data_IF_214244576047
#
_entry.id   IF_214244576047
#
_cell.length_a   1.000
_cell.length_b   1.000
_cell.length_c   1.000
_cell.angle_alpha   90.00
_cell.angle_beta   90.00
_cell.angle_gamma   90.00
#
_symmetry.space_group_name_H-M   'P 1'
#
loop_
_entity.id
_entity.type
_entity.pdbx_description
1 polymer ?
#
# COMPACT_ATOMS: atom_id res chain seq x y z
N UNK A 1 -28.47 -14.43 38.15
CA UNK A 1 -26.94 -13.43 37.63
C UNK A 1 -26.11 -13.70 36.59
N UNK A 2 -26.67 -14.46 35.63
CA UNK A 2 -25.84 -15.36 34.71
C UNK A 2 -26.42 -14.15 33.40
N UNK A 3 -27.63 -14.03 33.06
CA UNK A 3 -28.15 -13.36 32.10
C UNK A 3 -27.72 -12.08 31.72
N UNK A 4 -27.10 -11.29 32.37
CA UNK A 4 -26.64 -9.57 32.10
C UNK A 4 -25.66 -9.91 31.61
N UNK A 5 -24.51 -10.64 31.62
CA UNK A 5 -23.28 -10.81 31.35
C UNK A 5 -23.05 -11.61 30.02
N UNK A 6 -23.85 -12.24 29.59
CA UNK A 6 -24.38 -12.88 27.99
C UNK A 6 -24.71 -11.97 27.24
N UNK A 7 -25.35 -11.00 27.59
CA UNK A 7 -25.76 -9.98 26.90
C UNK A 7 -24.27 -8.63 26.69
N UNK A 8 -23.84 -8.14 27.63
CA UNK A 8 -22.72 -7.61 27.37
C UNK A 8 -21.77 -7.99 26.75
N UNK A 9 -21.29 -9.42 26.58
CA UNK A 9 -20.90 -10.44 25.92
C UNK A 9 -21.44 -10.50 24.25
N UNK A 10 -22.19 -10.58 23.77
CA UNK A 10 -22.82 -10.23 23.06
C UNK A 10 -22.42 -8.42 22.19
N UNK A 11 -22.82 -7.50 23.05
CA UNK A 11 -23.17 -6.65 23.03
C UNK A 11 -21.08 -6.35 22.16
N UNK A 12 -20.36 -6.76 23.04
CA UNK A 12 -19.09 -6.43 22.68
C UNK A 12 -18.46 -6.99 21.34
N UNK A 13 -19.80 -8.45 21.19
CA UNK A 13 -18.93 -9.46 19.67
C UNK A 13 -19.97 -8.09 18.60
N UNK A 14 -20.74 -7.28 18.48
CA UNK A 14 -21.35 -6.61 17.55
C UNK A 14 -20.78 -5.13 17.50
N UNK A 15 -19.51 -4.68 18.43
CA UNK A 15 -19.27 -3.87 18.45
C UNK A 15 -17.76 -4.22 17.96
N UNK A 16 -16.82 -4.93 17.90
CA UNK A 16 -15.77 -5.56 17.07
C UNK A 16 -15.90 -5.95 15.83
N UNK A 17 -17.23 -6.18 15.11
CA UNK A 17 -17.96 -6.18 13.69
C UNK A 17 -18.01 -5.23 12.62
N UNK A 18 -18.23 -4.11 13.90
CA UNK A 18 -18.32 -2.78 13.16
C UNK A 18 -17.38 -2.18 12.88
N UNK A 19 -16.32 -2.06 13.84
CA UNK A 19 -14.88 -1.66 13.77
C UNK A 19 -14.10 -2.26 12.48
N UNK A 20 -14.58 -3.73 12.12
CA UNK A 20 -13.63 -3.78 10.58
C UNK A 20 -13.72 -3.17 9.17
N UNK A 21 -14.33 -1.98 9.06
CA UNK A 21 -15.00 -1.52 8.21
C UNK A 21 -14.24 -0.11 7.93
N UNK A 22 -12.80 0.14 7.74
CA UNK A 22 -12.91 1.25 6.64
C UNK A 22 -10.88 0.63 6.87
N UNK A 23 -10.72 0.38 5.78
CA UNK A 23 -9.27 0.21 5.75
C UNK A 23 -8.65 1.65 6.08
N UNK A 24 -7.69 1.89 7.50
CA UNK A 24 -7.07 3.04 7.82
C UNK A 24 -5.60 2.93 7.05
N UNK A 25 -6.00 3.48 6.08
CA UNK A 25 -4.66 4.37 5.21
C UNK A 25 -3.96 5.73 5.83
N UNK A 26 -2.78 5.15 6.46
CA UNK A 26 -1.95 6.15 7.12
C UNK A 26 -0.76 6.84 5.85
N UNK A 27 -0.60 7.87 5.76
CA UNK A 27 -0.11 8.65 5.01
C UNK A 27 1.56 8.25 6.01
N UNK A 28 2.58 7.96 4.67
CA UNK A 28 4.13 7.75 5.70
C UNK A 28 5.13 8.69 4.79
N UNK A 29 5.78 9.14 5.30
CA UNK A 29 6.58 9.83 4.34
C UNK A 29 7.59 9.20 3.24
N UNK A 30 7.42 9.88 1.97
CA UNK A 30 7.77 9.75 0.89
C UNK A 30 9.62 9.68 0.72
N UNK A 31 10.28 10.16 2.05
CA UNK A 31 11.41 9.76 2.05
C UNK A 31 11.87 8.67 2.62
N UNK A 32 11.09 7.69 3.18
CA UNK A 32 11.52 6.78 3.80
C UNK A 32 12.28 5.94 2.96
N UNK A 33 13.37 5.47 3.11
CA UNK A 33 13.96 4.18 2.73
C UNK A 33 13.36 3.14 2.23
N UNK A 34 12.99 2.88 3.05
CA UNK A 34 11.81 1.56 2.42
C UNK A 34 10.97 1.53 1.41
N UNK A 35 10.55 3.26 1.77
CA UNK A 35 9.44 3.46 0.68
C UNK A 35 9.99 3.52 -0.86
N UNK A 36 11.45 4.12 -0.61
CA UNK A 36 12.26 4.22 -2.11
C UNK A 36 12.49 2.81 -2.50
N UNK A 37 12.74 1.55 -1.80
CA UNK A 37 13.09 0.60 -2.32
C UNK A 37 11.77 -0.29 -2.95
N UNK A 38 10.68 0.04 -1.57
CA UNK A 38 9.42 -0.52 -2.71
C UNK A 38 8.86 0.10 -3.93
N UNK A 39 9.08 1.42 -3.82
CA UNK A 39 8.91 1.80 -5.33
C UNK A 39 9.90 0.87 -6.31
N UNK A 40 10.88 1.27 -5.68
CA UNK A 40 12.02 0.47 -6.98
C UNK A 40 11.36 -0.82 -7.61
N UNK A 41 11.36 -1.88 -6.32
CA UNK A 41 10.79 -3.26 -6.69
C UNK A 41 9.23 -2.83 -7.82
N UNK A 42 8.43 -2.04 -7.36
CA UNK A 42 7.30 -2.19 -7.95
C UNK A 42 7.56 -1.62 -9.36
N UNK A 43 7.80 -0.83 -9.71
CA UNK A 43 8.39 -0.27 -11.13
C UNK A 43 8.60 -1.66 -12.02
N UNK A 44 10.07 -1.81 -11.19
CA UNK A 44 10.88 -2.99 -11.90
C UNK A 44 10.13 -4.42 -12.16
N UNK A 45 9.37 -4.72 -11.31
CA UNK A 45 8.82 -6.25 -10.75
C UNK A 45 7.32 -6.04 -12.05
N UNK A 46 6.61 -4.92 -12.45
CA UNK A 46 5.68 -4.17 -13.18
C UNK A 46 6.33 -4.45 -14.61
N UNK A 47 7.08 -3.20 -14.92
CA UNK A 47 7.85 -3.76 -16.11
C UNK A 47 9.59 -2.87 -16.14
N UNK A 48 10.31 -3.90 -16.23
CA UNK A 48 11.53 -3.85 -16.07
C UNK A 48 12.39 -2.55 -17.15
N UNK A 49 11.44 -2.15 -18.11
CA UNK A 49 11.62 -0.84 -19.07
C UNK A 49 11.57 0.18 -18.45
N UNK A 50 10.60 0.22 -17.64
CA UNK A 50 10.64 1.75 -17.10
C UNK A 50 11.59 1.83 -15.67
N UNK A 51 11.41 3.40 -15.15
CA UNK A 51 12.78 3.77 -14.19
C UNK A 51 11.78 4.36 -13.78
N UNK A 52 12.09 4.63 -12.13
CA UNK A 52 11.28 5.55 -11.32
C UNK A 52 11.57 6.89 -11.31
N UNK A 53 10.94 7.51 -11.62
CA UNK A 53 11.22 9.17 -11.54
C UNK A 53 11.01 9.90 -9.83
N UNK A 54 10.20 9.81 -9.59
CA UNK A 54 9.51 10.15 -8.27
C UNK A 54 8.27 9.12 -7.45
N UNK A 55 8.02 9.75 -6.19
CA UNK A 55 7.31 9.22 -5.48
C UNK A 55 6.12 10.31 -4.96
N UNK A 56 4.98 10.20 -4.94
CA UNK A 56 4.27 11.56 -4.91
C UNK A 56 3.47 11.45 -3.87
N UNK A 57 3.05 9.48 -3.19
CA UNK A 57 2.12 10.34 -2.33
C UNK A 57 2.71 8.29 -1.63
N UNK A 58 2.81 8.18 -0.51
CA UNK A 58 3.03 6.73 -0.21
C UNK A 58 1.70 6.89 1.24
N UNK A 59 0.88 5.62 1.20
CA UNK A 59 0.07 5.34 2.75
C UNK A 59 0.33 3.93 2.99
N UNK A 60 -0.19 3.89 4.01
CA UNK A 60 0.48 2.15 4.68
C UNK A 60 -1.51 1.56 5.25
N UNK A 61 -1.47 0.61 5.23
CA UNK A 61 -2.22 0.07 5.86
C UNK A 61 -1.93 -1.02 7.01
N UNK A 62 -2.00 -1.27 8.10
CA UNK A 62 -1.61 -2.25 8.86
C UNK A 62 -2.79 -3.47 8.90
N UNK A 63 -1.66 -4.72 8.34
CA UNK A 63 -2.65 -5.95 8.24
C UNK A 63 -1.74 -7.28 9.51
N UNK A 64 -2.02 -7.97 8.92
CA UNK A 64 -1.04 -9.02 9.22
C UNK A 64 0.23 -9.33 8.08
N UNK A 65 0.95 -8.08 8.29
CA UNK A 65 1.89 -7.49 7.70
C UNK A 65 1.59 -6.16 7.26
N UNK A 66 2.18 -5.48 6.41
CA UNK A 66 1.55 -4.41 5.68
C UNK A 66 1.05 -4.16 4.21
N UNK A 67 0.25 -3.62 3.86
CA UNK A 67 -0.06 -3.39 2.50
C UNK A 67 0.31 -1.50 2.33
N UNK A 68 0.62 -1.28 0.91
CA UNK A 68 1.10 0.25 0.95
C UNK A 68 0.82 0.95 -0.28
N UNK A 69 0.16 1.86 -0.38
CA UNK A 69 0.03 2.52 -1.51
C UNK A 69 0.59 3.74 -2.17
N UNK A 70 1.34 3.40 -3.15
CA UNK A 70 2.32 4.24 -3.24
C UNK A 70 1.72 5.17 -5.15
N UNK A 71 1.54 6.46 -4.71
CA UNK A 71 1.60 7.18 -5.78
C UNK A 71 2.79 7.62 -6.51
N UNK A 72 2.92 7.61 -7.52
CA UNK A 72 4.68 7.29 -8.03
C UNK A 72 4.52 7.84 -9.90
N UNK A 73 5.55 8.12 -10.02
CA UNK A 73 6.05 8.54 -11.50
C UNK A 73 6.71 7.78 -12.36
N UNK A 74 6.69 7.40 -13.33
CA UNK A 74 7.72 6.46 -14.26
C UNK A 74 7.90 6.78 -15.58
N UNK A 75 9.04 6.51 -15.88
CA UNK A 75 8.75 6.59 -17.20
C UNK A 75 10.07 5.48 -18.06
N UNK A 76 9.90 5.43 -18.98
CA UNK A 76 10.48 4.31 -20.47
C UNK A 76 11.60 4.95 -20.56
N UNK A 77 12.98 3.88 -19.91
CA UNK A 77 14.08 4.02 -19.99
C UNK A 77 14.57 3.83 -21.56
N UNK A 78 13.94 3.47 -22.58
CA UNK A 78 14.58 3.11 -23.53
C UNK A 78 14.32 4.73 -24.81
N UNK A 79 13.29 5.73 -23.92
CA UNK A 79 12.69 6.34 -24.93
C UNK A 79 13.59 7.81 -24.15
N UNK A 80 14.81 8.32 -24.70
CA UNK A 80 15.58 9.33 -24.44
C UNK A 80 14.38 10.59 -23.38
N UNK A 81 13.68 10.81 -24.15
CA UNK A 81 12.67 11.68 -24.00
C UNK A 81 10.98 11.68 -23.42
N UNK A 82 11.00 10.57 -23.17
CA UNK A 82 9.71 9.82 -22.89
C UNK A 82 9.30 10.65 -21.71
N UNK A 83 7.82 11.24 -21.60
CA UNK A 83 7.79 11.93 -20.73
C UNK A 83 6.95 11.05 -19.32
N UNK A 84 7.33 11.41 -18.33
CA UNK A 84 6.93 10.56 -16.88
C UNK A 84 5.12 10.34 -16.88
N UNK A 85 4.98 9.27 -16.49
CA UNK A 85 3.83 9.07 -16.31
C UNK A 85 3.33 9.02 -15.01
N UNK A 86 2.05 9.15 -14.58
CA UNK A 86 1.36 8.31 -12.91
C UNK A 86 0.81 6.99 -12.81
N UNK A 87 1.10 6.56 -11.71
CA UNK A 87 0.89 5.47 -11.36
C UNK A 87 0.49 5.46 -10.05
N UNK A 88 -0.16 4.51 -9.46
CA UNK A 88 -0.66 3.63 -8.18
C UNK A 88 -0.30 2.10 -8.14
N UNK A 89 0.86 2.01 -7.18
CA UNK A 89 1.31 0.94 -7.47
C UNK A 89 0.37 0.16 -5.62
N UNK A 90 -0.37 -0.77 -5.61
CA UNK A 90 -0.21 -1.59 -4.50
C UNK A 90 0.68 -2.40 -4.27
N UNK A 91 1.93 -2.52 -2.84
CA UNK A 91 2.28 -3.42 -2.36
C UNK A 91 2.30 -3.96 -1.24
N UNK A 92 2.41 -5.24 -1.09
CA UNK A 92 2.28 -5.75 0.17
C UNK A 92 3.68 -6.75 0.54
N UNK A 93 3.79 -6.02 2.21
CA UNK A 93 5.04 -6.64 3.06
C UNK A 93 4.80 -7.61 4.33
N UNK A 94 5.46 -8.39 3.67
CA UNK A 94 4.86 -9.62 4.88
C UNK A 94 5.60 -9.70 6.60
N UNK A 95 6.26 -8.49 6.96
CA UNK A 95 7.02 -8.45 8.25
C UNK A 95 8.19 -8.90 7.57
N UNK A 96 8.74 -9.61 7.03
CA UNK A 96 10.40 -10.10 6.96
C UNK A 96 11.03 -9.17 6.00
N UNK A 97 10.83 -8.13 5.31
CA UNK A 97 11.31 -7.42 4.34
C UNK A 97 10.72 -8.23 2.62
N UNK A 98 9.74 -8.94 2.63
CA UNK A 98 9.79 -9.40 1.15
C UNK A 98 8.48 -8.40 0.98
N UNK A 99 8.61 -7.71 -0.15
CA UNK A 99 7.37 -7.31 -1.24
C UNK A 99 7.08 -8.71 -2.28
N UNK A 100 5.44 -7.91 -2.37
CA UNK A 100 4.72 -8.21 -3.46
C UNK A 100 3.80 -7.47 -4.56
N UNK A 101 3.98 -7.27 -5.39
CA UNK A 101 3.42 -6.49 -6.10
C UNK A 101 1.73 -6.67 -6.29
N UNK A 102 0.62 -6.42 -6.20
CA UNK A 102 -0.52 -6.66 -5.90
C UNK A 102 -1.49 -6.05 -7.17
N UNK A 103 -0.97 -4.57 -7.22
CA UNK A 103 -1.44 -3.94 -8.43
C UNK A 103 -0.13 -2.85 -9.19
N UNK A 104 -0.55 -2.61 -9.96
CA UNK A 104 0.63 -1.52 -10.37
C UNK A 104 -1.03 -0.74 -11.80
N UNK A 105 -1.03 0.32 -11.77
CA UNK A 105 -2.14 1.03 -12.60
C UNK A 105 -1.92 2.30 -12.70
N UNK A 106 -2.20 2.73 -13.95
CA UNK A 106 -1.67 4.01 -15.00
C UNK A 106 -2.53 4.96 -14.16
N UNK A 107 -2.34 6.22 -13.70
CA UNK A 107 -3.58 7.33 -13.28
C UNK A 107 -3.37 8.46 -14.02
N UNK A 108 -4.41 9.39 -14.18
CA UNK A 108 -4.59 10.62 -14.61
C UNK A 108 -3.30 11.72 -14.26
#
# INVERSE_FOLDING_TARGET
MASCFLLLFSLFLLAATAAYGDRQWEPISTRDPLVREMAEFAVYAYHPGLKLVSILKAEREIVPGHNYRLRLTAKDSKVRRAPPKKYVADVYENGQHNFTLRSFTPIP
#
